data_IF_404108739201
#
_entry.id   IF_404108739201
#
_cell.length_a   1.000
_cell.length_b   1.000
_cell.length_c   1.000
_cell.angle_alpha   90.00
_cell.angle_beta   90.00
_cell.angle_gamma   90.00
#
_symmetry.space_group_name_H-M   'P 1'
#
loop_
_entity.id
_entity.type
_entity.pdbx_description
1 polymer ?
#
# COMPACT_ATOMS: atom_id res chain seq x y z
N UNK A 1 3.91 -12.80 2.94
CA UNK A 1 4.04 -11.25 3.37
C UNK A 1 2.91 -10.85 4.32
N UNK A 2 3.71 -10.88 5.48
CA UNK A 2 2.83 -10.04 7.00
C UNK A 2 2.86 -8.56 6.40
N UNK A 3 1.26 -7.92 7.15
CA UNK A 3 1.41 -6.96 7.00
C UNK A 3 0.57 -6.24 7.51
N UNK A 4 0.40 -4.93 8.10
CA UNK A 4 0.09 -4.25 9.66
C UNK A 4 -0.52 -2.95 8.96
N UNK A 5 -1.84 -2.39 9.48
CA UNK A 5 -2.31 -1.41 8.95
C UNK A 5 -3.03 -0.53 10.50
N UNK A 6 -2.89 0.87 10.25
CA UNK A 6 -3.17 2.00 11.21
C UNK A 6 -3.51 2.88 10.63
N UNK A 7 -4.33 3.98 10.30
CA UNK A 7 -4.81 5.24 9.88
C UNK A 7 -5.40 4.77 8.74
N UNK A 8 -5.16 3.86 7.77
CA UNK A 8 -5.78 3.87 6.58
C UNK A 8 -3.66 3.36 6.10
N UNK A 9 -2.64 3.73 6.92
CA UNK A 9 -1.68 3.49 6.27
C UNK A 9 -0.82 1.80 6.27
N UNK A 10 -0.63 1.33 5.24
CA UNK A 10 -0.25 -0.22 5.75
C UNK A 10 1.10 -0.06 5.53
N UNK A 11 2.00 -1.44 6.43
CA UNK A 11 3.28 -1.56 6.71
C UNK A 11 3.23 -3.38 6.04
N UNK A 12 4.49 -3.15 5.00
CA UNK A 12 5.32 -4.75 5.31
C UNK A 12 6.21 -4.98 6.65
N UNK A 13 5.63 -6.13 6.96
CA UNK A 13 6.57 -6.80 8.05
C UNK A 13 7.67 -7.63 7.72
N UNK A 14 8.67 -7.53 8.04
CA UNK A 14 9.87 -8.57 7.95
C UNK A 14 10.48 -9.03 8.90
N UNK A 15 11.22 -10.18 9.69
CA UNK A 15 12.11 -10.66 10.12
C UNK A 15 13.70 -10.34 9.73
N UNK A 16 14.21 -9.30 10.53
CA UNK A 16 15.40 -9.91 10.72
C UNK A 16 16.41 -10.30 11.57
N UNK A 17 16.93 -11.72 10.60
CA UNK A 17 17.19 -12.81 11.45
C UNK A 17 19.13 -12.12 11.84
N UNK A 18 19.40 -11.00 11.42
CA UNK A 18 20.99 -10.86 12.18
C UNK A 18 20.58 -9.69 13.36
N UNK A 19 19.91 -9.22 13.57
CA UNK A 19 19.00 -8.39 15.24
C UNK A 19 17.94 -8.80 15.96
N UNK A 20 17.68 -10.22 15.32
CA UNK A 20 16.68 -10.97 15.85
C UNK A 20 15.64 -10.07 16.03
N UNK A 21 14.92 -9.19 15.33
CA UNK A 21 13.71 -8.43 15.54
C UNK A 21 12.69 -8.49 14.28
N UNK A 22 11.66 -8.15 14.76
CA UNK A 22 10.67 -7.65 13.09
C UNK A 22 10.78 -5.93 12.78
N UNK A 23 11.30 -6.03 11.63
CA UNK A 23 11.03 -4.58 10.56
C UNK A 23 10.05 -3.93 10.13
N UNK A 24 9.20 -3.39 10.24
CA UNK A 24 8.27 -2.30 9.53
C UNK A 24 8.49 -1.46 8.94
N UNK A 25 7.86 -1.36 7.65
CA UNK A 25 8.05 -0.36 6.31
C UNK A 25 6.47 0.33 6.06
N UNK A 26 6.29 1.87 5.98
CA UNK A 26 4.81 2.29 5.60
C UNK A 26 5.21 1.89 4.18
N UNK A 27 3.88 1.51 3.00
CA UNK A 27 3.88 0.95 1.42
C UNK A 27 2.84 1.87 1.32
N UNK A 28 2.93 2.57 -0.05
CA UNK A 28 2.41 3.49 -0.81
C UNK A 28 2.76 5.10 -0.22
N UNK A 29 3.77 5.23 0.10
CA UNK A 29 3.74 6.39 0.74
C UNK A 29 5.37 7.08 -0.29
N UNK A 30 5.37 7.91 -0.45
CA UNK A 30 6.59 8.28 -1.14
C UNK A 30 7.46 8.68 0.07
N UNK A 31 7.68 9.34 1.24
CA UNK A 31 7.83 8.59 2.79
C UNK A 31 8.71 7.66 2.91
N UNK A 32 10.07 7.88 3.32
CA UNK A 32 10.49 6.17 3.81
C UNK A 32 10.06 6.68 5.52
N UNK A 33 9.03 6.09 6.12
CA UNK A 33 8.71 5.49 7.01
C UNK A 33 9.18 4.18 7.47
N UNK A 34 9.66 3.74 9.06
CA UNK A 34 10.60 2.43 9.00
C UNK A 34 10.57 2.34 10.31
N UNK A 35 9.94 1.55 10.96
CA UNK A 35 10.02 1.04 12.34
C UNK A 35 10.59 -0.32 12.90
N UNK A 36 10.60 -0.78 13.94
CA UNK A 36 10.95 -2.38 14.28
C UNK A 36 10.73 -2.46 15.96
N UNK A 37 10.65 -3.62 16.29
CA UNK A 37 10.24 -4.15 17.44
C UNK A 37 10.80 -5.57 17.84
N UNK A 38 11.07 -6.04 19.19
CA UNK A 38 11.15 -7.51 19.48
C UNK A 38 9.91 -8.21 18.94
N UNK A 39 9.08 -7.67 19.84
CA UNK A 39 7.54 -8.65 19.91
C UNK A 39 6.37 -8.27 18.77
N UNK A 40 5.43 -8.70 18.51
CA UNK A 40 4.90 -8.55 17.88
C UNK A 40 3.37 -7.47 18.94
N UNK A 41 3.62 -7.32 19.90
CA UNK A 41 2.16 -6.68 20.65
C UNK A 41 3.50 -5.49 20.52
N UNK A 42 4.75 -5.12 20.52
CA UNK A 42 5.63 -3.94 20.65
C UNK A 42 5.36 -3.63 19.29
N UNK A 43 5.56 -4.11 18.47
CA UNK A 43 5.53 -4.02 16.81
C UNK A 43 4.22 -3.00 16.51
N UNK A 44 2.84 -3.59 16.77
CA UNK A 44 1.80 -2.70 16.99
C UNK A 44 1.67 -1.32 17.91
N UNK A 45 2.42 -0.86 18.72
CA UNK A 45 2.98 0.14 19.18
C UNK A 45 4.03 0.92 18.25
N UNK A 46 4.87 0.43 17.67
CA UNK A 46 6.03 1.02 17.06
C UNK A 46 4.84 1.44 15.87
N UNK A 47 4.11 0.73 14.76
CA UNK A 47 3.66 1.21 13.71
C UNK A 47 2.75 2.61 14.35
N UNK A 48 1.96 2.23 15.62
CA UNK A 48 1.14 3.36 15.45
C UNK A 48 1.87 4.75 15.87
N UNK A 49 2.62 4.57 16.81
CA UNK A 49 3.55 5.95 17.07
C UNK A 49 4.10 6.36 15.76
N UNK A 50 5.01 5.98 14.59
CA UNK A 50 5.51 5.88 13.52
C UNK A 50 4.01 6.72 12.10
N UNK A 51 3.34 6.13 13.03
CA UNK A 51 1.75 7.12 11.85
C UNK A 51 2.01 8.39 12.74
N UNK A 52 1.69 7.93 13.61
CA UNK A 52 1.34 9.95 14.17
C UNK A 52 2.23 10.81 14.07
N UNK A 53 3.62 9.90 14.38
CA UNK A 53 4.80 11.11 14.37
C UNK A 53 5.19 11.52 12.86
N UNK A 54 5.14 10.64 11.56
CA UNK A 54 4.68 11.23 10.52
C UNK A 54 3.90 12.14 10.01
N UNK A 55 2.95 11.95 10.34
CA UNK A 55 1.18 12.94 10.64
C UNK A 55 1.61 14.22 11.62
N UNK A 56 2.42 14.24 12.26
CA UNK A 56 2.71 15.41 13.06
C UNK A 56 3.79 16.15 12.09
N UNK A 57 4.53 15.72 11.89
CA UNK A 57 6.04 16.11 10.81
C UNK A 57 5.26 17.00 9.92
N UNK A 58 4.34 16.26 9.24
CA UNK A 58 3.40 16.67 8.05
C UNK A 58 3.63 17.70 8.57
N UNK A 59 2.38 18.00 9.60
CA UNK A 59 1.42 19.09 10.05
C UNK A 59 2.50 20.28 10.15
N UNK A 60 3.87 19.93 11.12
CA UNK A 60 4.90 21.05 11.11
C UNK A 60 5.36 21.77 10.30
N UNK A 61 6.22 20.84 9.03
CA UNK A 61 6.38 21.09 8.12
C UNK A 61 5.14 21.89 7.10
N UNK A 62 3.84 22.38 7.35
CA UNK A 62 3.36 22.83 6.43
C UNK A 62 2.77 22.12 5.08
N UNK A 63 3.25 20.78 5.17
CA UNK A 63 2.98 19.83 3.87
C UNK A 63 1.62 18.94 4.36
N UNK A 64 0.84 18.63 3.74
CA UNK A 64 0.08 17.18 3.28
C UNK A 64 0.81 16.27 3.56
N UNK A 65 0.25 14.78 4.53
CA UNK A 65 1.04 13.96 4.24
C UNK A 65 0.40 12.93 3.10
N UNK A 66 1.32 12.28 2.55
CA UNK A 66 0.76 11.45 1.64
C UNK A 66 -0.18 10.98 1.85
N UNK A 67 -1.38 11.10 0.56
CA UNK A 67 -2.87 10.43 1.30
C UNK A 67 -2.52 9.01 0.62
N UNK A 68 -3.22 8.01 1.46
CA UNK A 68 -3.33 6.86 1.11
C UNK A 68 -4.11 6.92 -0.35
N UNK A 69 -3.90 5.86 -1.15
CA UNK A 69 -3.66 5.73 -2.64
C UNK A 69 -5.23 7.33 -3.42
N UNK A 70 -5.03 7.73 -3.69
CA UNK A 70 -6.44 8.48 -4.65
C UNK A 70 -7.06 7.71 -5.15
N UNK A 71 -7.21 6.46 -5.67
CA UNK A 71 -8.44 5.99 -6.53
C UNK A 71 -7.54 6.66 -8.37
N UNK A 72 -6.99 6.83 -8.38
CA UNK A 72 -6.86 7.45 -10.08
C UNK A 72 -5.44 6.48 -10.18
N UNK A 73 -5.52 5.42 -11.18
CA UNK A 73 -4.05 4.86 -11.48
C UNK A 73 -4.07 4.98 -13.30
N UNK A 74 -2.89 6.15 -13.59
CA UNK A 74 -2.43 6.39 -14.39
C UNK A 74 -1.21 5.31 -14.94
N UNK A 75 -1.79 4.53 -15.87
CA UNK A 75 -0.64 3.41 -16.40
C UNK A 75 -0.33 3.75 -18.20
N UNK A 76 0.90 3.46 -18.11
CA UNK A 76 1.16 3.07 -19.20
C UNK A 76 1.38 2.01 -19.59
N UNK A 77 0.85 1.19 -20.71
CA UNK A 77 0.69 -0.65 -20.84
C UNK A 77 1.16 -0.65 -22.09
N UNK A 78 1.67 -1.71 -22.73
CA UNK A 78 2.24 -1.87 -24.23
C UNK A 78 0.43 -1.81 -24.53
N UNK A 79 0.68 -1.38 -26.05
CA UNK A 79 -0.67 -1.32 -26.92
C UNK A 79 -1.59 -2.92 -27.21
N UNK A 80 -0.72 -4.10 -27.39
CA UNK A 80 -1.27 -5.15 -26.84
C UNK A 80 -1.90 -5.78 -26.33
N UNK A 81 -1.53 -5.47 -24.66
CA UNK A 81 -2.37 -5.24 -23.12
C UNK A 81 -3.44 -4.62 -22.94
N UNK A 82 -3.42 -3.65 -24.12
CA UNK A 82 -4.76 -2.60 -23.79
C UNK A 82 -5.72 -2.95 -24.57
N UNK A 83 -5.02 -3.56 -26.19
CA UNK A 83 -6.23 -4.35 -27.08
C UNK A 83 -6.84 -5.88 -25.70
N UNK A 84 -6.55 -6.73 -25.64
CA UNK A 84 -6.62 -7.65 -24.93
C UNK A 84 -7.75 -7.30 -23.87
N UNK A 85 -7.07 -6.12 -22.74
CA UNK A 85 -8.01 -5.60 -21.73
C UNK A 85 -9.39 -4.92 -22.37
N UNK A 86 -9.41 -4.45 -23.36
CA UNK A 86 -10.78 -3.76 -23.87
C UNK A 86 -11.36 -4.84 -24.09
N UNK A 87 -11.29 -5.86 -24.88
CA UNK A 87 -11.78 -6.83 -25.33
C UNK A 87 -12.60 -8.19 -23.76
N UNK A 88 -11.78 -7.97 -23.32
CA UNK A 88 -12.11 -8.35 -22.23
C UNK A 88 -13.28 -8.01 -21.54
N UNK A 89 -13.23 -6.51 -20.98
CA UNK A 89 -13.69 -5.92 -20.79
C UNK A 89 -15.18 -5.88 -21.30
N UNK A 90 -15.40 -5.57 -22.72
CA UNK A 90 -16.35 -5.77 -23.62
C UNK A 90 -16.89 -7.57 -23.76
N UNK A 91 -16.43 -8.01 -23.61
CA UNK A 91 -17.12 -9.59 -23.42
C UNK A 91 -17.91 -9.69 -22.12
N UNK A 92 -17.39 -9.22 -20.96
CA UNK A 92 -18.06 -9.15 -19.92
C UNK A 92 -18.90 -7.89 -19.82
N UNK A 93 -19.44 -7.23 -20.59
CA UNK A 93 -20.32 -5.92 -20.63
C UNK A 93 -20.30 -5.05 -19.74
N UNK A 94 -18.95 -4.74 -19.33
CA UNK A 94 -18.65 -3.70 -18.47
C UNK A 94 -17.42 -2.95 -19.03
N UNK A 95 -17.59 -1.11 -18.85
CA UNK A 95 -16.37 -0.78 -19.03
C UNK A 95 -15.19 -0.90 -18.44
N UNK A 96 -14.03 -0.56 -19.01
CA UNK A 96 -12.63 -1.40 -19.08
C UNK A 96 -11.87 -0.38 -17.84
N UNK A 97 -12.10 0.29 -16.99
CA UNK A 97 -12.36 0.65 -16.01
C UNK A 97 -12.55 0.25 -14.72
N UNK A 98 -14.09 -0.29 -14.77
CA UNK A 98 -14.65 -1.56 -14.05
C UNK A 98 -14.21 -2.51 -13.96
N UNK A 99 -14.20 -3.20 -15.42
CA UNK A 99 -12.90 -4.60 -15.69
C UNK A 99 -11.74 -4.59 -15.01
N UNK A 100 -11.00 -3.44 -15.63
CA UNK A 100 -9.54 -3.50 -14.49
C UNK A 100 -9.88 -3.06 -12.84
N UNK A 101 -10.89 -2.74 -12.15
CA UNK A 101 -11.08 -2.47 -10.93
C UNK A 101 -11.31 -3.88 -10.35
N UNK A 102 -11.65 -4.53 -11.04
CA UNK A 102 -12.63 -6.06 -10.34
C UNK A 102 -10.74 -6.96 -10.72
N UNK A 103 -9.90 -7.25 -11.90
CA UNK A 103 -9.13 -7.71 -11.65
C UNK A 103 -7.88 -7.38 -10.58
N UNK A 104 -7.73 -5.59 -10.39
CA UNK A 104 -7.24 -5.26 -9.24
C UNK A 104 -7.27 -5.91 -7.79
N UNK A 105 -8.93 -5.66 -8.05
CA UNK A 105 -9.58 -6.42 -6.66
C UNK A 105 -9.21 -7.82 -6.75
N UNK A 106 -9.62 -8.40 -7.15
CA UNK A 106 -9.19 -10.05 -7.37
C UNK A 106 -7.46 -10.20 -6.74
N UNK A 107 -6.69 -10.01 -8.33
CA UNK A 107 -5.39 -9.88 -7.81
C UNK A 107 -4.67 -8.81 -6.40
N UNK A 108 -5.02 -7.99 -6.19
CA UNK A 108 -4.72 -7.71 -4.35
C UNK A 108 -5.40 -8.54 -3.32
N UNK A 109 -6.70 -9.58 -3.15
CA UNK A 109 -7.05 -10.04 -2.28
C UNK A 109 -6.88 -11.36 -2.61
N UNK A 110 -6.45 -12.08 -3.57
CA UNK A 110 -6.07 -13.63 -3.84
C UNK A 110 -4.63 -13.26 -3.53
N UNK A 111 -4.66 -14.25 -2.16
CA UNK A 111 -3.14 -14.47 -0.64
C UNK A 111 -3.13 -15.93 -1.79
#
# INVERSE_FOLDING_TARGET
>A
MNIMTHKGYTARIEFDERDNIFVGRLLGIRDIIGFHADTVADLRVALKESVEDYLEACRKLGKPPDKPASGRMMLRVPPSLHAAALVAAQSTGVSLNQWATQVLAEAATHR
#
